data_IF_425761604010
#
_entry.id   IF_425761604010
#
_cell.length_a   1.000
_cell.length_b   1.000
_cell.length_c   1.000
_cell.angle_alpha   90.00
_cell.angle_beta   90.00
_cell.angle_gamma   90.00
#
_symmetry.space_group_name_H-M   'P 1'
#
loop_
_entity.id
_entity.type
_entity.pdbx_description
1 polymer ?
#
# COMPACT_ATOMS: atom_id res chain seq x y z
N UNK A 1 53.23 26.07 12.07
CA UNK A 1 51.80 25.62 12.07
C UNK A 1 51.42 24.19 13.06
N UNK A 2 51.61 24.13 13.60
CA UNK A 2 51.07 22.83 14.69
C UNK A 2 49.85 22.16 13.87
N UNK A 3 50.09 21.15 12.98
CA UNK A 3 49.02 19.92 12.48
C UNK A 3 49.13 18.98 13.97
N UNK A 4 47.30 19.62 14.21
CA UNK A 4 47.12 18.87 14.72
C UNK A 4 46.12 17.76 14.09
N UNK A 5 46.94 16.44 14.09
CA UNK A 5 46.01 15.28 13.55
C UNK A 5 44.97 14.80 15.13
N UNK A 6 43.69 14.20 14.19
CA UNK A 6 43.30 13.04 15.03
C UNK A 6 43.87 12.42 15.64
N UNK A 7 43.73 11.92 17.31
CA UNK A 7 44.26 11.17 17.68
C UNK A 7 43.49 9.03 17.53
N UNK A 8 44.38 8.52 17.53
CA UNK A 8 43.94 6.93 17.29
C UNK A 8 42.98 6.68 17.97
N UNK A 9 42.99 6.89 19.34
CA UNK A 9 41.78 6.46 19.94
C UNK A 9 40.38 7.27 19.57
N UNK A 10 40.43 8.73 19.43
CA UNK A 10 39.19 9.84 19.10
C UNK A 10 38.27 9.09 17.83
N UNK A 11 39.31 8.40 16.55
CA UNK A 11 39.08 7.68 15.23
C UNK A 11 38.32 6.18 15.78
N UNK A 12 38.88 5.71 16.78
CA UNK A 12 38.45 4.17 17.36
C UNK A 12 36.50 4.11 17.94
N UNK A 13 37.00 5.55 19.24
CA UNK A 13 35.87 5.64 19.48
C UNK A 13 34.81 6.08 18.50
N UNK A 14 35.04 7.24 17.33
CA UNK A 14 34.21 7.67 16.97
C UNK A 14 33.57 6.68 15.94
N UNK A 15 33.94 5.99 15.51
CA UNK A 15 33.63 4.30 14.75
C UNK A 15 33.11 3.94 15.96
N UNK A 16 33.13 3.73 16.54
CA UNK A 16 32.54 2.56 17.82
C UNK A 16 30.82 3.47 17.87
N UNK A 17 30.64 4.51 18.31
CA UNK A 17 29.73 5.30 18.22
C UNK A 17 28.74 5.44 16.98
N UNK A 18 29.35 5.21 15.98
CA UNK A 18 28.53 5.59 14.70
C UNK A 18 28.37 3.97 14.02
N UNK A 19 29.13 3.10 14.48
CA UNK A 19 28.60 1.60 14.82
C UNK A 19 27.47 1.28 15.60
N UNK A 20 27.10 1.46 16.66
CA UNK A 20 25.87 1.10 17.81
C UNK A 20 24.67 2.13 16.97
N UNK A 21 25.00 3.51 16.70
CA UNK A 21 23.96 4.35 16.23
C UNK A 21 23.63 3.82 15.02
N UNK A 22 24.00 3.73 14.20
CA UNK A 22 23.28 3.10 12.46
C UNK A 22 22.91 1.84 13.05
N UNK A 23 23.36 0.54 13.81
CA UNK A 23 22.17 -0.33 14.27
C UNK A 23 21.13 -0.30 14.84
N UNK A 24 20.50 1.05 15.53
CA UNK A 24 19.32 1.71 16.19
C UNK A 24 18.87 2.18 14.79
N UNK A 25 19.30 2.94 14.01
CA UNK A 25 18.69 3.31 13.18
C UNK A 25 17.86 2.57 12.14
N UNK A 26 18.99 1.50 11.38
CA UNK A 26 18.33 0.57 10.84
C UNK A 26 17.27 -0.11 10.97
N UNK A 27 16.46 -0.42 12.31
CA UNK A 27 15.53 -0.85 12.59
C UNK A 27 14.37 0.41 12.41
N UNK A 28 14.22 1.04 12.85
CA UNK A 28 13.91 2.24 12.58
C UNK A 28 13.04 2.74 11.64
N UNK A 29 14.01 2.68 10.60
CA UNK A 29 14.65 3.00 8.85
C UNK A 29 13.37 1.97 8.57
N UNK A 30 13.36 0.44 8.87
CA UNK A 30 12.72 -0.42 8.30
C UNK A 30 11.46 -0.22 7.79
N UNK A 31 10.86 0.22 9.76
CA UNK A 31 9.29 0.35 9.90
C UNK A 31 9.07 1.50 9.21
N UNK A 32 9.68 2.66 9.13
CA UNK A 32 9.15 3.90 8.70
C UNK A 32 9.70 3.57 6.88
N UNK A 33 9.87 3.05 6.18
CA UNK A 33 9.91 2.43 4.88
C UNK A 33 8.39 1.61 4.40
N UNK A 34 8.52 0.43 5.57
CA UNK A 34 7.30 -0.20 5.56
C UNK A 34 6.22 0.63 5.66
N UNK A 35 5.24 1.32 6.69
CA UNK A 35 4.39 2.29 6.80
C UNK A 35 4.61 3.31 5.94
N UNK A 36 5.16 4.19 4.96
CA UNK A 36 5.34 4.44 3.62
C UNK A 36 4.83 3.61 2.28
N UNK A 37 5.33 2.36 2.40
CA UNK A 37 4.98 1.83 0.96
C UNK A 37 3.30 1.24 1.46
N UNK A 38 2.42 1.15 2.54
CA UNK A 38 1.08 0.83 2.95
C UNK A 38 0.78 2.53 2.67
N UNK A 39 1.29 3.39 3.34
CA UNK A 39 0.45 4.81 3.34
C UNK A 39 0.56 4.74 1.42
N UNK A 40 1.46 4.69 0.33
CA UNK A 40 1.16 4.51 -0.67
C UNK A 40 0.40 3.61 -1.41
N UNK A 41 -0.13 2.62 -0.69
CA UNK A 41 -1.31 1.95 -1.52
C UNK A 41 -2.65 2.60 -0.93
N UNK A 42 -2.68 3.05 0.02
CA UNK A 42 -3.83 3.22 0.74
C UNK A 42 -3.90 4.94 -1.00
N UNK A 43 -3.07 5.88 -0.40
CA UNK A 43 -3.17 6.88 -1.28
C UNK A 43 -3.40 6.28 -2.84
N UNK A 44 -2.98 5.57 -3.44
CA UNK A 44 -3.52 4.70 -5.17
C UNK A 44 -4.78 4.93 -4.64
N UNK A 45 -5.20 3.73 -3.65
CA UNK A 45 -6.86 3.25 -3.36
C UNK A 45 -7.67 4.71 -3.44
N UNK A 46 -7.29 5.90 -2.59
CA UNK A 46 -7.62 7.31 -3.36
C UNK A 46 -8.15 7.76 -4.42
N UNK A 47 -6.62 7.76 -4.88
CA UNK A 47 -6.65 8.05 -6.61
C UNK A 47 -7.57 7.62 -7.50
N UNK A 48 -7.84 6.34 -7.23
CA UNK A 48 -8.82 5.67 -7.93
C UNK A 48 -10.23 5.59 -7.64
N UNK A 49 -10.35 5.50 -6.37
CA UNK A 49 -11.97 6.08 -5.98
C UNK A 49 -12.19 7.66 -6.36
N UNK A 50 -11.43 8.75 -6.89
CA UNK A 50 -11.57 9.78 -7.02
C UNK A 50 -11.73 9.92 -8.70
N UNK A 51 -10.87 9.29 -9.32
CA UNK A 51 -11.01 8.88 -10.78
C UNK A 51 -12.29 8.02 -10.80
N UNK A 52 -13.06 6.90 -9.81
CA UNK A 52 -14.47 6.50 -9.89
C UNK A 52 -15.45 7.48 -10.12
N UNK A 53 -15.22 8.58 -8.64
CA UNK A 53 -16.35 9.43 -8.93
C UNK A 53 -16.24 10.45 -10.21
N UNK A 54 -15.52 10.63 -10.70
CA UNK A 54 -15.50 11.23 -12.24
C UNK A 54 -15.99 10.58 -12.75
N UNK A 55 -15.48 9.36 -13.02
CA UNK A 55 -16.51 8.85 -14.35
C UNK A 55 -17.49 8.31 -14.34
N UNK A 56 -18.26 8.37 -13.05
CA UNK A 56 -19.87 8.12 -12.47
C UNK A 56 -20.22 9.34 -13.22
N UNK A 57 -19.82 10.50 -12.93
CA UNK A 57 -20.49 11.80 -13.02
C UNK A 57 -20.98 11.83 -14.77
N UNK A 58 -19.46 11.70 -15.36
CA UNK A 58 -19.30 11.97 -17.06
C UNK A 58 -20.53 10.66 -17.64
N UNK A 59 -20.17 9.56 -17.33
CA UNK A 59 -21.18 8.55 -18.08
C UNK A 59 -22.26 7.54 -17.37
N UNK A 60 -22.46 7.98 -15.91
CA UNK A 60 -23.66 7.31 -14.92
C UNK A 60 -23.78 6.00 -15.30
N UNK A 61 -22.73 5.22 -15.87
CA UNK A 61 -22.60 4.27 -15.40
C UNK A 61 -21.52 3.72 -14.00
N UNK A 62 -22.21 2.02 -13.92
CA UNK A 62 -21.63 1.56 -12.69
C UNK A 62 -19.88 0.74 -13.52
N UNK A 63 -18.34 0.85 -12.84
CA UNK A 63 -17.16 0.55 -13.32
C UNK A 63 -17.39 -1.08 -14.11
N UNK A 64 -18.22 -1.56 -12.84
CA UNK A 64 -18.33 -2.93 -12.75
C UNK A 64 -19.77 -3.92 -12.18
N UNK A 65 -20.17 -4.80 -13.11
CA UNK A 65 -21.56 -5.31 -12.72
C UNK A 65 -21.01 -6.62 -11.40
N UNK A 66 -21.33 -6.10 -10.31
CA UNK A 66 -20.70 -6.50 -9.04
C UNK A 66 -21.83 -8.06 -8.88
N UNK A 67 -22.82 -7.83 -9.49
CA UNK A 67 -24.19 -8.97 -9.54
C UNK A 67 -23.24 -10.42 -9.96
N UNK A 68 -22.12 -9.81 -10.53
CA UNK A 68 -21.16 -11.38 -11.06
C UNK A 68 -20.21 -11.34 -10.46
N UNK A 69 -19.61 -10.99 -9.51
CA UNK A 69 -18.66 -11.01 -8.41
C UNK A 69 -18.57 -11.59 -6.94
N UNK A 70 -19.14 -13.20 -7.47
CA UNK A 70 -18.79 -13.88 -6.06
C UNK A 70 -17.72 -14.55 -5.71
N UNK A 71 -16.28 -14.85 -6.72
CA UNK A 71 -14.91 -14.49 -6.34
C UNK A 71 -13.94 -13.15 -6.60
N UNK A 72 -13.18 -12.80 -6.21
CA UNK A 72 -12.22 -12.17 -7.22
C UNK A 72 -11.95 -12.30 -8.41
N UNK A 73 -12.08 -11.29 -9.28
CA UNK A 73 -11.85 -12.00 -10.77
C UNK A 73 -11.05 -10.64 -11.49
N UNK A 74 -9.64 -11.05 -11.80
CA UNK A 74 -8.64 -10.03 -12.07
C UNK A 74 -9.04 -9.37 -13.04
N UNK A 75 -9.73 -9.89 -14.09
CA UNK A 75 -9.71 -9.51 -15.92
C UNK A 75 -10.98 -8.42 -15.53
N UNK A 76 -12.04 -8.86 -14.41
CA UNK A 76 -13.15 -7.95 -14.56
C UNK A 76 -12.11 -6.68 -13.81
N UNK A 77 -11.28 -6.80 -12.68
CA UNK A 77 -11.09 -5.43 -12.34
C UNK A 77 -9.89 -4.89 -13.20
N UNK A 78 -9.05 -5.40 -13.89
CA UNK A 78 -8.87 -4.51 -15.12
C UNK A 78 -9.09 -3.80 -15.83
N UNK A 79 -10.64 -4.54 -16.36
CA UNK A 79 -11.28 -4.02 -17.45
C UNK A 79 -12.13 -2.73 -16.34
N UNK A 80 -12.67 -2.72 -15.50
CA UNK A 80 -12.91 -1.78 -14.69
C UNK A 80 -11.97 -0.51 -14.81
N UNK A 81 -10.78 -1.09 -14.24
CA UNK A 81 -9.48 -0.31 -14.08
C UNK A 81 -9.23 0.59 -15.64
N UNK A 82 -9.29 0.12 -16.52
CA UNK A 82 -8.73 0.68 -18.04
C UNK A 82 -10.27 1.89 -18.18
N UNK A 83 -11.44 1.64 -17.57
CA UNK A 83 -12.24 2.73 -17.89
C UNK A 83 -11.85 4.22 -16.92
N UNK A 84 -11.06 4.01 -15.91
CA UNK A 84 -10.68 4.78 -15.23
C UNK A 84 -9.60 5.88 -16.22
N UNK A 85 -8.94 4.97 -17.01
CA UNK A 85 -7.56 5.75 -17.76
C UNK A 85 -7.66 7.41 -18.04
N UNK A 86 -8.42 7.91 -18.71
CA UNK A 86 -8.83 9.18 -19.17
C UNK A 86 -8.86 9.75 -17.63
N UNK A 87 -9.01 9.72 -16.66
CA UNK A 87 -9.32 10.47 -15.42
C UNK A 87 -7.68 10.20 -14.16
N UNK A 88 -7.20 9.45 -14.85
CA UNK A 88 -5.81 9.52 -14.07
C UNK A 88 -4.56 9.58 -14.87
N UNK A 89 -3.49 10.30 -13.76
CA UNK A 89 -2.21 10.70 -14.52
C UNK A 89 -1.36 9.81 -14.70
N UNK A 90 -0.01 9.81 -15.58
CA UNK A 90 0.73 8.61 -15.98
C UNK A 90 1.28 7.86 -14.89
N UNK A 91 0.98 8.11 -13.75
CA UNK A 91 2.11 7.52 -12.54
C UNK A 91 0.87 6.69 -12.38
N UNK A 92 -0.34 7.10 -12.33
CA UNK A 92 -1.32 5.70 -11.53
C UNK A 92 -1.55 4.32 -12.75
N UNK A 93 -1.41 5.19 -14.35
CA UNK A 93 -1.57 4.09 -15.53
C UNK A 93 -1.35 3.12 -15.30
N UNK A 94 -0.23 2.61 -14.35
CA UNK A 94 0.99 1.79 -13.82
C UNK A 94 -0.12 0.62 -12.90
N UNK A 95 -0.92 1.29 -12.79
CA UNK A 95 -1.50 -0.07 -11.31
C UNK A 95 -2.72 -0.10 -12.35
N UNK A 96 -3.28 0.03 -13.31
CA UNK A 96 -4.16 -0.80 -14.31
C UNK A 96 -3.90 -1.99 -14.59
N UNK A 97 -2.01 -2.05 -15.01
CA UNK A 97 -1.71 -3.02 -15.04
C UNK A 97 -1.91 -4.56 -14.48
N UNK A 98 -1.55 -4.08 -13.31
CA UNK A 98 -1.35 -4.81 -12.22
C UNK A 98 -2.25 -4.22 -10.82
N UNK A 99 -3.42 -4.69 -10.68
CA UNK A 99 -4.48 -4.36 -9.81
C UNK A 99 -3.94 -4.75 -8.44
N UNK A 100 -2.41 -4.62 -7.99
CA UNK A 100 -1.87 -5.56 -6.78
C UNK A 100 -1.22 -4.37 -6.24
N UNK A 101 -0.49 -4.11 -4.85
CA UNK A 101 0.35 -2.73 -4.39
C UNK A 101 1.13 -4.25 -3.42
N UNK A 102 2.61 -3.45 -3.73
CA UNK A 102 3.67 -3.80 -2.85
C UNK A 102 3.36 -2.81 -1.23
N UNK A 103 2.80 -4.03 -0.15
CA UNK A 103 3.08 -3.35 0.89
C UNK A 103 4.32 -3.07 1.49
N UNK A 104 4.44 -2.47 3.14
CA UNK A 104 5.79 -2.86 3.97
C UNK A 104 5.68 -3.76 4.85
N UNK A 105 4.48 -4.32 5.28
CA UNK A 105 4.04 -5.10 5.88
C UNK A 105 2.64 -5.06 6.74
N UNK A 106 1.80 -5.98 7.35
CA UNK A 106 0.62 -6.75 7.86
C UNK A 106 1.31 -7.24 9.37
N UNK A 107 -0.31 -6.92 9.66
CA UNK A 107 -0.49 -7.78 11.09
C UNK A 107 -1.90 -8.98 10.68
N UNK A 108 -1.66 -10.12 11.44
CA UNK A 108 -2.89 -11.30 11.58
C UNK A 108 -3.99 -10.42 12.47
N UNK A 109 -3.46 -9.61 13.59
CA UNK A 109 -4.61 -9.07 14.40
C UNK A 109 -4.18 -7.60 14.90
N UNK A 110 -5.30 -6.61 15.11
CA UNK A 110 -4.74 -5.04 15.13
C UNK A 110 -3.53 -5.14 16.10
N UNK A 111 -3.40 -5.78 17.30
CA UNK A 111 -1.93 -5.78 17.86
C UNK A 111 -1.16 -6.62 17.61
N UNK A 112 -1.19 -7.80 16.83
CA UNK A 112 -0.33 -8.62 16.83
C UNK A 112 1.36 -8.64 15.84
N UNK A 113 1.43 -9.06 15.72
CA UNK A 113 3.69 -9.17 15.22
C UNK A 113 3.41 -8.98 13.94
N UNK A 114 4.61 -7.65 13.34
CA UNK A 114 4.47 -7.22 11.73
C UNK A 114 4.84 -8.16 11.60
N UNK A 115 4.55 -8.80 10.44
CA UNK A 115 5.31 -9.88 9.14
C UNK A 115 5.57 -8.91 8.27
N UNK A 116 6.92 -8.44 7.81
CA UNK A 116 7.32 -7.07 7.18
C UNK A 116 6.62 -8.01 5.41
N UNK A 117 6.65 -6.67 4.46
CA UNK A 117 6.35 -7.41 2.88
C UNK A 117 5.00 -7.78 3.18
N UNK A 118 4.58 -8.26 1.41
CA UNK A 118 3.16 -8.71 1.33
C UNK A 118 2.42 -8.00 0.08
N UNK A 119 0.84 -8.30 -0.34
CA UNK A 119 0.61 -7.29 -1.35
C UNK A 119 -0.72 -7.31 -0.66
N UNK A 120 -1.72 -6.13 -1.40
CA UNK A 120 -2.88 -5.85 -1.28
C UNK A 120 -3.50 -5.66 -2.78
N UNK A 121 -4.74 -6.22 -2.91
CA UNK A 121 -4.82 -5.90 -4.27
C UNK A 121 -6.72 -5.34 -4.55
N UNK A 122 -6.87 -4.32 -5.88
CA UNK A 122 -7.83 -3.51 -5.52
C UNK A 122 -9.18 -4.93 -5.77
N UNK A 123 -10.23 -4.60 -5.23
CA UNK A 123 -11.76 -5.20 -5.86
C UNK A 123 -12.50 -4.52 -5.33
N UNK A 124 -13.52 -4.93 -6.19
CA UNK A 124 -15.36 -4.35 -6.38
C UNK A 124 -15.80 -4.57 -5.51
N UNK A 125 -15.68 -6.16 -4.93
CA UNK A 125 -16.44 -6.77 -3.90
C UNK A 125 -16.85 -5.97 -2.81
N UNK A 126 -17.62 -5.70 -1.91
CA UNK A 126 -17.58 -5.26 -0.34
C UNK A 126 -17.31 -6.51 0.46
N UNK A 127 -16.39 -6.27 1.28
CA UNK A 127 -15.53 -7.47 2.21
C UNK A 127 -16.58 -7.96 3.28
N UNK A 128 -18.00 -7.18 3.65
CA UNK A 128 -18.61 -7.61 4.56
C UNK A 128 -19.73 -8.55 3.87
N UNK A 129 -19.90 -8.44 2.50
CA UNK A 129 -20.30 -9.28 1.95
C UNK A 129 -21.82 -8.73 1.45
N UNK A 130 -21.98 -7.45 1.86
CA UNK A 130 -22.67 -6.73 1.08
C UNK A 130 -22.79 -6.36 -0.24
N UNK A 131 -24.06 -6.23 -0.89
CA UNK A 131 -24.35 -5.52 -2.58
C UNK A 131 -23.40 -4.72 -2.77
N UNK A 132 -22.75 -4.35 -3.73
CA UNK A 132 -21.58 -3.62 -4.29
C UNK A 132 -22.46 -2.68 -5.02
N UNK A 133 -21.78 -0.87 -4.98
CA UNK A 133 -22.14 -0.50 -6.36
C UNK A 133 -21.93 -0.13 -7.28
N UNK A 134 -20.57 -1.20 -7.78
CA UNK A 134 -19.75 -1.19 -8.40
C UNK A 134 -19.22 0.07 -8.74
N UNK A 135 -18.85 1.11 -7.52
CA UNK A 135 -17.89 2.14 -8.19
C UNK A 135 -16.95 1.76 -7.20
N UNK A 136 -17.35 1.83 -5.46
CA UNK A 136 -16.55 1.78 -4.39
C UNK A 136 -15.92 0.68 -4.33
N UNK A 137 -14.27 0.83 -4.08
CA UNK A 137 -12.74 0.03 -4.46
C UNK A 137 -12.40 -0.57 -2.83
N UNK A 138 -12.39 -1.40 -2.95
CA UNK A 138 -11.64 -1.85 -1.08
C UNK A 138 -10.29 -2.48 -1.67
N UNK A 139 -9.13 -2.49 -0.19
CA UNK A 139 -7.91 -3.40 -0.44
C UNK A 139 -8.31 -4.57 -0.10
N UNK A 140 -7.93 -5.46 -0.83
CA UNK A 140 -7.93 -7.06 -0.31
C UNK A 140 -6.64 -7.46 -0.25
N UNK A 141 -6.14 -8.13 1.12
CA UNK A 141 -4.68 -8.76 1.23
C UNK A 141 -5.12 -9.87 0.29
N UNK A 142 -3.58 -10.31 -0.17
CA UNK A 142 -3.65 -11.19 -0.78
C UNK A 142 -2.56 -11.99 -0.45
N UNK A 143 -2.57 -13.37 -0.61
CA UNK A 143 -1.10 -14.14 -0.68
C UNK A 143 -1.35 -15.10 1.25
N UNK A 144 -0.67 -14.38 1.92
CA UNK A 144 -0.05 -14.29 3.31
C UNK A 144 -0.17 -13.17 3.99
N UNK A 145 -0.43 -12.34 3.19
CA UNK A 145 -0.73 -10.74 3.81
C UNK A 145 -1.65 -11.32 5.26
N UNK A 146 -1.75 -9.99 6.27
CA UNK A 146 -2.66 -10.10 7.14
C UNK A 146 -3.81 -9.18 6.83
N UNK A 147 -4.86 -8.93 7.88
CA UNK A 147 -6.00 -8.55 7.36
C UNK A 147 -5.87 -6.62 7.89
N UNK A 148 -4.66 -6.17 8.54
CA UNK A 148 -4.00 -5.39 8.97
C UNK A 148 -3.31 -4.79 8.82
N UNK A 149 -2.51 -3.19 8.31
CA UNK A 149 -1.53 -2.53 8.15
C UNK A 149 -0.44 -2.69 9.29
N UNK A 150 0.66 -2.58 9.18
CA UNK A 150 1.49 -1.92 10.05
C UNK A 150 1.17 -1.31 11.44
N UNK A 151 -0.24 -0.21 11.09
CA UNK A 151 -0.51 0.48 12.41
C UNK A 151 -1.48 -0.12 12.83
N UNK A 152 -1.80 -1.21 12.84
CA UNK A 152 -3.18 -1.79 12.81
C UNK A 152 -4.93 -1.73 12.78
N UNK A 153 -4.26 -0.96 11.76
CA UNK A 153 -6.08 -0.58 10.66
C UNK A 153 -6.19 -1.50 9.76
N UNK A 154 -7.58 -1.48 9.81
CA UNK A 154 -8.04 -3.26 8.58
C UNK A 154 -8.00 -2.72 6.94
N UNK A 155 -7.14 -3.58 5.88
CA UNK A 155 -6.97 -2.85 4.77
C UNK A 155 -8.48 -2.91 4.09
N UNK A 156 -9.76 -3.70 4.88
CA UNK A 156 -11.05 -3.44 4.74
C UNK A 156 -11.45 -2.36 4.53
N UNK A 157 -11.06 -1.28 5.28
CA UNK A 157 -11.75 -0.36 6.46
C UNK A 157 -11.04 1.28 5.63
N UNK A 158 -10.33 1.13 5.04
CA UNK A 158 -9.64 2.31 4.40
C UNK A 158 -10.36 2.61 3.17
#
# INVERSE_FOLDING_TARGET
>A
MKNRGFSLIEIVIAVAIMGILSGIVGLQLRSYIAKSKDTKAVATLNTLRVAAQLYQVDNEEALIDTASLTTYDEQKVKDALKKLEPYLDNNAKAIIKEPEMAIGGSRAAQNGDIKYGGKVRITFKDPNGNSSDGYYMWLEPEGTTGGFDIKGNKWIEF
#
